data_IF_792050597936
#
_entry.id   IF_792050597936
#
_cell.length_a   1.000
_cell.length_b   1.000
_cell.length_c   1.000
_cell.angle_alpha   90.00
_cell.angle_beta   90.00
_cell.angle_gamma   90.00
#
_symmetry.space_group_name_H-M   'P 1'
#
loop_
_entity.id
_entity.type
_entity.pdbx_description
1 polymer ?
#
# COMPACT_ATOMS: atom_id res chain seq x y z
N UNK A 1 18.32 -0.99 -17.60
CA UNK A 1 17.29 -0.26 -18.28
C UNK A 1 16.83 0.65 -17.11
N UNK A 2 16.69 2.16 -17.35
CA UNK A 2 16.10 2.97 -16.20
C UNK A 2 14.78 3.05 -16.22
N UNK A 3 13.95 2.56 -15.29
CA UNK A 3 12.95 2.90 -15.33
C UNK A 3 12.27 4.37 -14.61
N UNK A 4 11.37 4.83 -15.32
CA UNK A 4 10.78 6.05 -14.87
C UNK A 4 10.50 6.22 -13.40
N UNK A 5 10.73 7.90 -13.05
CA UNK A 5 10.67 7.81 -11.60
C UNK A 5 9.38 8.50 -10.92
N UNK A 6 8.96 8.78 -10.35
CA UNK A 6 8.18 10.24 -9.85
C UNK A 6 8.75 10.74 -8.51
N UNK A 7 8.41 11.47 -7.87
CA UNK A 7 8.37 12.05 -7.11
C UNK A 7 7.37 11.69 -6.07
N UNK A 8 7.62 10.91 -4.50
CA UNK A 8 6.40 10.60 -3.47
C UNK A 8 6.77 11.72 -2.76
N UNK A 9 5.32 12.50 -2.44
CA UNK A 9 5.23 13.38 -1.17
C UNK A 9 5.41 12.73 0.11
N UNK A 10 5.31 11.55 0.54
CA UNK A 10 5.20 10.95 2.01
C UNK A 10 6.48 10.79 2.37
N UNK A 11 7.16 9.79 1.64
CA UNK A 11 8.58 9.71 1.78
C UNK A 11 9.60 10.04 0.86
N UNK A 12 10.84 9.49 0.99
CA UNK A 12 12.13 9.43 0.87
C UNK A 12 12.83 8.53 -0.12
N UNK A 13 11.80 7.13 -0.09
CA UNK A 13 12.04 5.73 -0.99
C UNK A 13 11.52 6.22 -2.12
N UNK A 14 12.70 5.79 -3.35
CA UNK A 14 12.60 6.26 -4.46
C UNK A 14 11.62 4.93 -5.12
N UNK A 15 10.87 6.04 -5.59
CA UNK A 15 9.62 5.98 -6.50
C UNK A 15 9.53 5.58 -7.48
N UNK A 16 9.19 4.14 -8.55
CA UNK A 16 8.96 3.97 -10.34
C UNK A 16 8.01 4.05 -10.32
N UNK A 17 7.74 4.26 -11.65
CA UNK A 17 6.37 3.82 -12.05
C UNK A 17 6.73 3.24 -13.17
N UNK A 18 5.71 2.10 -13.35
CA UNK A 18 5.26 1.15 -14.37
C UNK A 18 4.08 2.04 -15.51
N UNK A 19 3.84 1.00 -16.07
CA UNK A 19 2.55 1.52 -16.98
C UNK A 19 1.56 1.12 -16.11
N UNK A 20 1.80 -0.30 -15.91
CA UNK A 20 0.57 -1.19 -15.16
C UNK A 20 0.94 -2.04 -14.14
N UNK A 21 0.54 -2.34 -12.79
CA UNK A 21 1.20 -3.05 -12.13
C UNK A 21 -0.26 -3.70 -11.27
N UNK A 22 -0.36 -4.46 -11.54
CA UNK A 22 -1.48 -5.63 -10.95
C UNK A 22 -2.18 -5.16 -9.76
N UNK A 23 -0.99 -5.10 -8.61
CA UNK A 23 -1.85 -4.84 -7.67
C UNK A 23 -1.97 -2.69 -7.88
N UNK A 24 -1.31 -2.52 -8.32
CA UNK A 24 -1.33 -1.24 -8.60
C UNK A 24 -0.51 -0.41 -7.92
N UNK A 25 -0.09 -0.40 -7.18
CA UNK A 25 1.66 -0.26 -6.61
C UNK A 25 1.74 -1.53 -5.61
N UNK A 26 3.18 -1.43 -5.16
CA UNK A 26 4.05 -2.14 -4.61
C UNK A 26 5.15 -1.49 -4.16
N UNK A 27 5.25 -2.03 -2.86
CA UNK A 27 6.62 -1.56 -1.85
C UNK A 27 7.42 -3.00 -1.75
N UNK A 28 8.87 -2.73 -2.10
CA UNK A 28 9.52 -4.23 -1.77
C UNK A 28 11.33 -3.69 -1.50
N UNK A 29 12.24 -4.65 -1.67
CA UNK A 29 14.23 -4.36 -1.57
C UNK A 29 13.80 -4.73 -2.95
N UNK A 30 15.28 -3.75 -3.59
CA UNK A 30 15.64 -3.98 -4.69
C UNK A 30 16.94 -4.88 -4.43
N UNK A 31 17.58 -5.63 -5.31
CA UNK A 31 18.59 -6.33 -5.58
C UNK A 31 19.87 -6.14 -4.46
N UNK A 32 19.88 -5.19 -4.19
CA UNK A 32 20.61 -4.89 -3.12
C UNK A 32 20.46 -4.16 -1.65
N UNK A 33 19.27 -5.11 -1.59
CA UNK A 33 18.23 -4.97 -0.06
C UNK A 33 17.72 -2.91 -0.11
N UNK A 34 17.87 -2.39 -1.38
CA UNK A 34 17.62 -0.94 -0.35
C UNK A 34 15.71 -1.11 -1.21
N UNK A 35 15.23 -0.16 -0.07
CA UNK A 35 13.87 0.26 -0.48
C UNK A 35 13.43 0.32 -1.75
N UNK A 36 12.37 0.17 -1.99
CA UNK A 36 12.29 0.96 -3.35
C UNK A 36 10.29 0.98 -3.88
N UNK A 37 10.03 1.51 -4.32
CA UNK A 37 8.16 2.07 -4.48
C UNK A 37 8.29 1.59 -6.13
N UNK A 38 6.91 0.79 -6.25
CA UNK A 38 6.75 0.84 -7.57
C UNK A 38 5.13 1.14 -7.66
N UNK A 39 4.76 2.12 -8.36
CA UNK A 39 3.94 2.81 -8.91
C UNK A 39 2.67 2.54 -9.80
N UNK A 40 1.59 2.13 -10.80
CA UNK A 40 1.19 2.07 -11.80
C UNK A 40 0.79 3.88 -12.35
N UNK A 41 1.41 4.01 -13.04
CA UNK A 41 1.50 5.15 -14.29
C UNK A 41 -0.12 5.54 -14.42
N UNK A 42 -0.96 4.75 -15.03
CA UNK A 42 -2.53 4.70 -15.40
C UNK A 42 -3.04 4.80 -14.47
N UNK A 43 -2.83 4.50 -13.15
CA UNK A 43 -3.66 5.03 -11.25
C UNK A 43 -3.26 6.01 -11.29
N UNK A 44 -1.76 6.56 -11.27
CA UNK A 44 -1.68 7.77 -11.03
C UNK A 44 -2.55 8.94 -11.62
N UNK A 45 -2.47 8.93 -13.18
CA UNK A 45 -3.26 9.53 -14.16
C UNK A 45 -4.97 9.49 -14.15
N UNK A 46 -5.52 8.13 -14.30
CA UNK A 46 -6.79 7.96 -14.29
C UNK A 46 -7.54 7.97 -12.85
N UNK A 47 -6.69 8.42 -11.61
CA UNK A 47 -7.30 7.98 -10.42
C UNK A 47 -6.16 8.85 -9.84
N UNK A 48 -6.02 10.21 -9.56
CA UNK A 48 -4.80 11.26 -8.85
C UNK A 48 -5.20 11.13 -6.85
N UNK A 49 -5.94 10.98 -6.85
CA UNK A 49 -6.45 11.21 -4.94
C UNK A 49 -5.95 9.84 -4.93
N UNK A 50 -7.00 8.72 -5.60
CA UNK A 50 -6.29 7.41 -4.88
C UNK A 50 -4.84 7.18 -5.19
N UNK A 51 -3.96 7.29 -6.28
CA UNK A 51 -2.46 7.25 -6.98
C UNK A 51 -2.21 8.14 -5.67
N UNK A 52 -2.75 8.94 -5.04
CA UNK A 52 -2.17 9.70 -4.05
C UNK A 52 -2.08 8.98 -2.61
N UNK A 53 -3.35 8.26 -2.33
CA UNK A 53 -3.61 7.37 -0.94
C UNK A 53 -2.23 6.21 -1.29
N UNK A 54 -2.03 5.23 -2.34
CA UNK A 54 -1.07 4.43 -3.04
C UNK A 54 0.31 4.94 -2.35
N UNK A 55 0.91 5.97 -2.96
CA UNK A 55 1.82 6.20 -2.61
C UNK A 55 1.93 6.51 -0.91
N UNK A 56 1.14 7.13 -0.27
CA UNK A 56 1.40 7.31 0.82
C UNK A 56 1.37 5.82 1.90
N UNK A 57 0.17 4.41 1.15
CA UNK A 57 -0.14 3.51 1.60
C UNK A 57 1.27 2.93 1.45
N UNK A 58 1.90 2.59 0.46
CA UNK A 58 3.38 1.95 0.56
C UNK A 58 4.49 3.05 1.03
N UNK A 59 4.58 4.04 1.26
CA UNK A 59 5.39 4.12 2.32
C UNK A 59 5.74 4.09 3.86
N UNK A 60 4.00 3.62 4.50
CA UNK A 60 4.22 3.05 5.44
C UNK A 60 4.29 1.44 5.30
N UNK A 61 3.98 0.91 4.56
CA UNK A 61 4.90 -0.94 4.39
C UNK A 61 6.31 -0.64 5.03
N UNK A 62 7.17 0.49 4.59
CA UNK A 62 8.65 0.66 4.50
C UNK A 62 8.62 0.88 5.99
N UNK A 63 8.21 2.19 6.37
CA UNK A 63 8.40 2.58 7.63
C UNK A 63 7.73 1.81 8.46
N UNK A 64 6.65 1.27 9.18
CA UNK A 64 6.00 0.14 9.71
C UNK A 64 7.27 -0.84 9.43
N UNK A 65 8.09 -1.16 8.77
CA UNK A 65 8.79 -2.52 8.55
C UNK A 65 8.10 -3.75 7.98
N UNK A 66 7.05 -3.65 7.30
CA UNK A 66 6.60 -4.55 6.89
C UNK A 66 7.23 -5.81 5.71
N UNK A 67 7.83 -4.42 4.81
CA UNK A 67 8.22 -5.38 3.96
C UNK A 67 10.24 -6.01 4.39
N UNK A 68 10.16 -5.24 5.58
CA UNK A 68 11.81 -5.78 6.02
C UNK A 68 11.60 -7.40 6.76
N UNK A 69 10.41 -7.08 7.60
CA UNK A 69 10.02 -8.50 8.19
C UNK A 69 8.91 -9.25 7.43
N UNK A 70 8.71 -8.89 6.25
CA UNK A 70 8.66 -10.13 5.20
C UNK A 70 9.65 -10.94 4.25
N UNK A 71 11.02 -9.79 4.03
CA UNK A 71 11.89 -10.69 3.55
C UNK A 71 12.65 -11.29 4.45
N UNK A 72 12.91 -11.00 5.78
CA UNK A 72 13.30 -11.49 6.56
C UNK A 72 13.42 -12.71 6.86
N UNK A 73 11.77 -13.28 7.49
CA UNK A 73 11.18 -14.23 8.40
C UNK A 73 10.44 -14.76 7.23
N UNK A 74 9.80 -13.68 6.06
CA UNK A 74 8.83 -15.06 5.72
C UNK A 74 9.09 -15.53 4.27
N UNK A 75 10.06 -14.93 3.44
CA UNK A 75 10.69 -15.07 2.57
C UNK A 75 11.75 -16.38 2.28
N UNK A 76 12.05 -16.79 3.26
CA UNK A 76 12.57 -18.32 4.10
C UNK A 76 11.96 -19.59 3.83
N UNK A 77 10.87 -19.65 3.91
CA UNK A 77 9.61 -20.71 4.39
C UNK A 77 9.40 -20.98 2.95
N UNK A 78 9.20 -22.31 2.75
CA UNK A 78 9.14 -22.84 1.46
C UNK A 78 7.57 -22.70 0.76
N UNK A 79 7.11 -23.43 0.36
CA UNK A 79 5.87 -23.35 0.09
C UNK A 79 4.41 -23.44 0.40
N UNK A 80 4.87 -23.96 1.59
CA UNK A 80 4.10 -24.49 3.11
C UNK A 80 3.42 -23.25 3.63
N UNK A 81 3.67 -22.41 4.07
CA UNK A 81 3.64 -21.49 4.99
C UNK A 81 2.95 -20.75 4.73
N UNK A 82 1.96 -19.85 3.33
CA UNK A 82 0.99 -19.38 3.15
C UNK A 82 -0.11 -19.24 4.05
N UNK A 83 -0.36 -20.31 4.88
CA UNK A 83 -1.47 -20.14 5.61
C UNK A 83 -1.09 -19.19 6.86
N UNK A 84 -0.03 -19.37 7.49
CA UNK A 84 0.47 -19.12 8.79
C UNK A 84 0.68 -17.53 8.73
N UNK A 85 0.93 -17.00 7.34
CA UNK A 85 1.18 -15.50 6.77
C UNK A 85 0.32 -14.40 6.51
N UNK A 86 -1.40 -15.06 6.72
CA UNK A 86 -2.15 -14.87 5.95
C UNK A 86 -2.98 -13.65 7.43
N UNK A 87 -2.95 -13.90 8.17
CA UNK A 87 -3.35 -13.32 9.29
C UNK A 87 -2.08 -12.24 9.31
N UNK A 88 -0.96 -12.27 9.27
CA UNK A 88 0.11 -11.12 9.17
C UNK A 88 -0.24 -10.44 7.61
N UNK A 89 -0.37 -10.83 6.72
CA UNK A 89 -0.58 -9.92 5.61
C UNK A 89 -1.20 -9.10 5.61
N UNK A 90 -3.12 -9.22 6.27
CA UNK A 90 -4.16 -8.75 6.63
C UNK A 90 -3.77 -7.65 7.55
N UNK A 91 -2.99 -8.26 9.12
CA UNK A 91 -2.78 -6.86 9.54
C UNK A 91 -1.73 -5.25 9.03
N UNK A 92 -0.72 -6.21 8.29
CA UNK A 92 0.33 -4.93 7.69
C UNK A 92 -0.60 -4.52 6.71
N UNK A 93 -1.44 -4.66 5.69
CA UNK A 93 -2.59 -3.88 4.99
C UNK A 93 -3.66 -2.75 5.70
N UNK A 94 -3.42 -3.36 6.91
CA UNK A 94 -4.83 -2.17 7.71
C UNK A 94 -4.22 -1.27 8.61
N UNK A 95 -2.57 -1.88 8.94
CA UNK A 95 -1.95 -0.79 9.91
C UNK A 95 -1.13 0.33 8.59
N UNK A 96 -0.98 -0.35 7.20
CA UNK A 96 -0.54 0.44 6.27
C UNK A 96 -1.88 1.75 5.99
N UNK A 97 -2.89 1.15 5.92
CA UNK A 97 -4.05 2.04 5.82
C UNK A 97 -3.97 3.07 6.78
N UNK A 98 -3.81 2.71 8.00
CA UNK A 98 -4.24 3.93 8.83
C UNK A 98 -2.98 4.60 9.19
N UNK A 99 -2.01 4.18 8.63
CA UNK A 99 -0.67 5.31 8.56
C UNK A 99 -1.12 5.73 7.27
N UNK A 100 -1.07 5.41 6.07
CA UNK A 100 -1.53 6.47 5.19
C UNK A 100 -2.63 7.45 5.62
N UNK A 101 -3.88 7.19 6.20
CA UNK A 101 -4.69 8.31 6.95
C UNK A 101 -3.74 9.36 7.11
N UNK A 102 -3.13 9.33 8.21
CA UNK A 102 -2.33 9.64 9.41
C UNK A 102 -1.32 10.66 8.49
N UNK A 103 -1.00 9.99 7.39
CA UNK A 103 -0.26 10.78 6.24
C UNK A 103 -0.60 11.99 5.70
N UNK A 104 -1.84 11.67 4.98
CA UNK A 104 -2.35 12.44 3.96
C UNK A 104 -3.36 13.53 5.09
N UNK A 105 -3.81 12.99 6.65
CA UNK A 105 -5.07 13.77 7.15
C UNK A 105 -3.61 15.06 7.72
N UNK A 106 -2.43 14.72 8.10
CA UNK A 106 -1.65 15.75 8.12
C UNK A 106 -0.86 17.26 6.66
N UNK A 107 -0.92 15.94 5.85
CA UNK A 107 -1.20 16.81 4.41
C UNK A 107 -2.23 17.57 3.96
N UNK A 108 -3.32 17.78 4.59
CA UNK A 108 -4.62 17.91 4.73
C UNK A 108 -5.20 17.17 3.29
N UNK A 109 -4.69 16.50 2.97
CA UNK A 109 -5.35 15.69 1.84
C UNK A 109 -6.83 14.71 2.11
N UNK A 110 -7.34 15.37 2.14
CA UNK A 110 -9.04 14.41 2.82
C UNK A 110 -9.72 13.95 1.63
N UNK A 111 -9.51 14.26 -0.02
CA UNK A 111 -10.52 14.01 -0.81
C UNK A 111 -9.51 12.15 -1.30
N UNK A 112 -7.97 12.37 -0.42
CA UNK A 112 -7.16 11.07 -1.07
C UNK A 112 -7.13 10.11 -0.21
N UNK A 113 -8.24 10.56 1.20
CA UNK A 113 -8.63 9.44 1.79
C UNK A 113 -9.89 8.96 1.76
N UNK A 114 -11.05 9.69 0.98
CA UNK A 114 -11.83 9.05 0.57
C UNK A 114 -11.98 8.65 -0.24
N UNK A 115 -11.01 9.23 -1.96
CA UNK A 115 -11.18 7.89 -2.83
C UNK A 115 -10.45 6.72 -2.28
N UNK A 116 -9.79 6.71 -1.62
CA UNK A 116 -9.00 4.94 -0.80
C UNK A 116 -10.22 4.62 -0.23
N UNK A 117 -11.22 5.26 0.50
CA UNK A 117 -12.56 4.56 0.97
C UNK A 117 -13.20 3.93 0.16
N UNK A 118 -13.52 4.84 -0.84
CA UNK A 118 -14.67 4.51 -2.41
C UNK A 118 -13.98 3.23 -3.40
N UNK A 119 -12.69 3.45 -3.47
CA UNK A 119 -11.99 1.89 -3.58
C UNK A 119 -12.27 1.06 -3.37
N UNK A 120 -12.27 0.79 -1.97
CA UNK A 120 -12.04 -0.07 -1.55
C UNK A 120 -13.59 -0.66 -1.29
N UNK A 121 -14.75 0.32 -1.34
CA UNK A 121 -15.87 -0.29 -1.52
C UNK A 121 -16.23 -1.00 -2.63
N UNK A 122 -15.60 -0.62 -3.83
CA UNK A 122 -15.28 -1.02 -5.08
C UNK A 122 -15.31 -2.59 -4.98
N UNK A 123 -14.35 -2.94 -4.18
CA UNK A 123 -13.63 -4.12 -4.41
C UNK A 123 -15.17 -5.14 -3.37
N UNK A 124 -15.16 -4.46 -2.73
CA UNK A 124 -16.38 -5.07 -1.82
C UNK A 124 -16.05 -6.53 -0.79
N UNK A 125 -16.87 -6.81 -1.33
CA UNK A 125 -16.45 -8.67 -0.09
C UNK A 125 -15.29 -9.07 -1.27
N UNK A 126 -14.60 -8.98 -1.72
CA UNK A 126 -13.32 -9.55 -2.45
C UNK A 126 -12.23 -9.52 -1.68
N UNK A 127 -11.28 -10.22 -1.25
CA UNK A 127 -9.77 -9.62 -1.20
C UNK A 127 -9.01 -8.70 -2.25
N UNK A 128 -8.41 -7.42 -1.45
CA UNK A 128 -7.52 -6.84 -2.10
C UNK A 128 -6.36 -7.37 -2.73
N UNK A 129 -5.95 -8.66 -2.63
CA UNK A 129 -4.83 -9.12 -2.62
C UNK A 129 -4.99 -10.75 -2.46
N UNK A 130 -3.98 -11.52 -2.76
CA UNK A 130 -4.04 -12.96 -2.12
C UNK A 130 -3.90 -13.03 -0.47
N UNK A 131 -4.96 -13.22 0.62
CA UNK A 131 -4.61 -12.61 1.61
C UNK A 131 -5.22 -12.11 2.14
N UNK A 132 -5.58 -10.49 1.61
CA UNK A 132 -4.94 -9.70 2.11
C UNK A 132 -6.66 -9.18 2.31
N UNK A 133 -7.29 -8.58 3.41
CA UNK A 133 -8.27 -7.78 3.86
C UNK A 133 -9.18 -7.53 2.54
N UNK A 134 -10.92 -7.81 3.09
CA UNK A 134 -11.83 -7.46 1.72
C UNK A 134 -11.65 -5.95 1.79
N UNK A 135 -12.10 -5.77 0.46
CA UNK A 135 -12.59 -4.00 0.26
C UNK A 135 -13.14 -3.66 1.61
N UNK A 136 -14.60 -4.33 1.34
CA UNK A 136 -15.46 -3.49 2.57
C UNK A 136 -14.84 -3.64 3.97
N UNK A 137 -13.95 -4.32 4.58
CA UNK A 137 -12.80 -4.31 5.75
C UNK A 137 -12.32 -3.07 6.11
N UNK A 138 -11.35 -2.99 4.43
CA UNK A 138 -10.03 -1.75 4.39
C UNK A 138 -10.88 -0.25 4.70
N UNK A 139 -12.07 -0.38 3.70
CA UNK A 139 -13.18 0.81 3.79
C UNK A 139 -13.51 0.99 5.18
N UNK A 140 -14.10 0.37 6.09
CA UNK A 140 -14.36 0.38 7.48
C UNK A 140 -12.90 0.88 8.40
N UNK A 141 -11.89 0.08 7.59
CA UNK A 141 -10.53 0.37 8.62
C UNK A 141 -9.96 2.03 8.27
N UNK A 142 -10.75 2.75 7.40
CA UNK A 142 -9.96 4.18 6.28
C UNK A 142 -10.70 4.73 7.41
N UNK A 143 -12.45 4.50 7.29
CA UNK A 143 -12.93 5.08 7.59
C UNK A 143 -12.68 5.58 9.79
N UNK A 144 -13.00 4.01 9.81
CA UNK A 144 -12.04 4.61 11.04
C UNK A 144 -11.28 5.40 11.63
N UNK A 145 -10.21 5.51 10.56
CA UNK A 145 -8.86 6.04 11.00
C UNK A 145 -8.79 7.42 10.83
N UNK A 146 -9.56 7.66 9.99
CA UNK A 146 -9.79 9.19 9.29
C UNK A 146 -10.98 10.23 10.35
N UNK A 147 -11.10 9.07 11.57
CA UNK A 147 -11.85 10.48 12.58
C UNK A 147 -11.30 10.00 13.88
N UNK A 148 -10.35 9.13 14.22
CA UNK A 148 -9.24 9.33 15.38
C UNK A 148 -8.26 10.11 15.48
N UNK A 149 -8.11 11.13 15.64
CA UNK A 149 -6.75 12.31 15.99
C UNK A 149 -5.54 11.55 15.80
#
# INVERSE_FOLDING_TARGET
>A
MWLPKTDNPYCDITTYTLREVPEQAMSMLDSNGRPVIVVSSLTLIDKPSYGRFLMAHECCHHTLGHVRRYHENLGQVGPQPFFYIAPALKLMELDADCCAVRMLKFKHEGDSIEAARQMMLEYGAMPTGAYYPTGTERADNIANCAVQD
#
